data_IF_351153636960
#
_entry.id   IF_351153636960
#
_cell.length_a   1.000
_cell.length_b   1.000
_cell.length_c   1.000
_cell.angle_alpha   90.00
_cell.angle_beta   90.00
_cell.angle_gamma   90.00
#
_symmetry.space_group_name_H-M   'P 1'
#
loop_
_entity.id
_entity.type
_entity.pdbx_description
1 polymer ?
#
# COMPACT_ATOMS: atom_id res chain seq x y z
N UNK A 1 6.16 17.34 8.43
CA UNK A 1 7.34 17.09 9.03
C UNK A 1 6.60 16.29 10.43
N UNK A 2 7.35 14.79 10.64
CA UNK A 2 6.72 13.98 11.41
C UNK A 2 7.50 14.17 12.75
N UNK A 3 6.72 14.30 13.68
CA UNK A 3 7.49 14.13 15.52
C UNK A 3 8.28 13.42 15.12
N UNK A 4 9.06 13.98 16.25
CA UNK A 4 10.33 12.72 16.72
C UNK A 4 10.08 11.50 17.36
N UNK A 5 9.27 11.36 18.25
CA UNK A 5 8.59 10.23 18.78
C UNK A 5 7.58 9.65 18.35
N UNK A 6 7.25 9.95 16.88
CA UNK A 6 6.42 9.02 16.40
C UNK A 6 6.07 9.60 15.14
N UNK A 7 4.92 8.90 14.35
CA UNK A 7 4.61 9.20 12.72
C UNK A 7 2.89 9.51 12.80
N UNK A 8 3.19 10.32 12.12
CA UNK A 8 1.73 11.05 11.59
C UNK A 8 0.78 9.22 11.00
N UNK A 9 0.40 8.45 11.07
CA UNK A 9 -0.48 7.73 10.02
C UNK A 9 -2.10 7.63 9.76
N UNK A 10 -2.82 7.30 9.11
CA UNK A 10 -4.26 7.67 8.96
C UNK A 10 -4.74 5.88 8.95
N UNK A 11 -5.94 5.67 9.25
CA UNK A 11 -6.29 4.37 9.84
C UNK A 11 -6.69 3.90 8.35
N UNK A 12 -6.50 2.49 7.82
CA UNK A 12 -7.19 2.31 6.53
C UNK A 12 -7.73 1.09 6.47
N UNK A 13 -8.09 -0.09 7.97
CA UNK A 13 -8.56 -0.98 7.98
C UNK A 13 -9.09 -1.29 9.64
N UNK A 14 -10.22 -1.96 9.86
CA UNK A 14 -10.78 -2.04 11.22
C UNK A 14 -11.36 -3.54 11.27
N UNK A 15 -11.13 -3.83 12.88
CA UNK A 15 -11.55 -5.57 12.71
C UNK A 15 -12.99 -5.28 12.70
N UNK A 16 -14.17 -5.80 12.07
CA UNK A 16 -15.06 -5.70 11.48
C UNK A 16 -15.99 -7.20 10.97
N UNK A 17 -17.00 -7.48 11.82
CA UNK A 17 -17.59 -8.61 11.55
C UNK A 17 -18.48 -8.85 10.16
N UNK A 18 -18.98 -7.52 9.98
CA UNK A 18 -19.14 -7.62 8.40
C UNK A 18 -18.31 -7.24 7.24
N UNK A 19 -16.88 -6.86 7.94
CA UNK A 19 -16.19 -6.99 6.66
C UNK A 19 -15.92 -8.02 5.69
N UNK A 20 -15.53 -7.45 4.61
CA UNK A 20 -15.38 -8.62 3.47
C UNK A 20 -13.71 -8.81 3.37
N UNK A 21 -12.93 -8.47 3.98
CA UNK A 21 -11.66 -8.55 4.02
C UNK A 21 -10.71 -9.39 5.34
N UNK A 22 -10.44 -10.35 4.74
CA UNK A 22 -9.84 -11.43 5.86
C UNK A 22 -8.37 -11.77 6.23
N UNK A 23 -7.83 -11.47 7.40
CA UNK A 23 -6.66 -12.04 7.69
C UNK A 23 -6.33 -12.72 8.67
N UNK A 24 -5.98 -14.28 9.21
CA UNK A 24 -6.01 -14.67 10.22
C UNK A 24 -7.27 -15.04 10.84
N UNK A 25 -8.43 -15.66 10.25
CA UNK A 25 -9.64 -15.73 10.82
C UNK A 25 -10.19 -14.39 10.94
N UNK A 26 -9.78 -13.22 10.58
CA UNK A 26 -10.62 -12.11 11.53
C UNK A 26 -10.82 -11.17 10.12
N UNK A 27 -11.98 -10.33 10.13
CA UNK A 27 -12.82 -9.87 9.46
C UNK A 27 -12.12 -8.29 9.18
N UNK A 28 -12.36 -7.69 8.67
CA UNK A 28 -11.72 -6.49 8.23
C UNK A 28 -12.74 -5.35 7.14
N UNK A 29 -13.47 -4.80 7.89
CA UNK A 29 -13.56 -3.26 6.63
C UNK A 29 -12.64 -2.20 6.22
N UNK A 30 -12.25 -1.61 5.55
CA UNK A 30 -11.61 -0.51 4.40
C UNK A 30 -12.14 0.93 5.16
N UNK A 31 -11.45 1.96 5.59
CA UNK A 31 -12.13 2.91 5.66
C UNK A 31 -11.51 4.38 4.65
N UNK A 32 -12.78 4.81 3.96
CA UNK A 32 -11.78 5.13 2.72
C UNK A 32 -11.94 6.78 3.22
N UNK A 33 -13.03 7.64 3.92
CA UNK A 33 -13.23 9.04 4.27
C UNK A 33 -11.85 9.57 5.25
N UNK A 34 -11.34 10.79 5.24
CA UNK A 34 -10.46 11.27 5.97
C UNK A 34 -11.39 11.48 7.29
N UNK A 35 -12.48 11.94 7.62
CA UNK A 35 -13.84 12.55 8.03
C UNK A 35 -13.66 10.80 8.92
N UNK A 36 -14.38 10.11 8.29
CA UNK A 36 -14.80 8.60 9.30
C UNK A 36 -13.71 7.86 9.67
N UNK A 37 -12.35 8.09 9.40
CA UNK A 37 -11.22 7.32 9.78
C UNK A 37 -11.17 8.46 11.11
N UNK A 38 -10.73 10.07 10.95
CA UNK A 38 -10.81 10.37 12.12
C UNK A 38 -11.79 10.21 13.45
N UNK A 39 -12.79 9.99 13.28
CA UNK A 39 -14.02 9.68 13.85
C UNK A 39 -14.33 8.33 14.53
N UNK A 40 -13.70 7.25 13.53
CA UNK A 40 -13.53 5.93 14.21
C UNK A 40 -12.15 5.66 15.43
N UNK A 41 -11.12 6.83 14.83
CA UNK A 41 -9.84 6.95 15.93
C UNK A 41 -10.52 7.05 17.31
N UNK A 42 -11.19 8.78 17.09
CA UNK A 42 -11.86 9.01 18.45
C UNK A 42 -12.59 8.43 19.10
N UNK A 43 -13.47 7.42 18.26
CA UNK A 43 -14.15 6.57 19.45
C UNK A 43 -13.39 5.47 20.09
N UNK A 44 -12.78 5.15 19.06
CA UNK A 44 -12.27 3.42 19.87
C UNK A 44 -11.05 3.54 19.99
N UNK A 45 -9.99 4.69 19.83
CA UNK A 45 -8.33 4.79 19.82
C UNK A 45 -7.73 6.29 20.07
N UNK A 46 -8.77 6.96 21.17
CA UNK A 46 -8.37 8.27 21.17
C UNK A 46 -7.27 8.48 21.82
N UNK A 47 -6.47 7.67 22.05
CA UNK A 47 -4.90 7.91 22.21
C UNK A 47 -3.58 8.38 21.41
N UNK A 48 -4.23 7.63 20.14
CA UNK A 48 -3.67 8.02 19.00
C UNK A 48 -3.43 9.57 18.34
N UNK A 49 -4.89 10.70 19.01
CA UNK A 49 -5.34 11.64 18.62
C UNK A 49 -5.01 12.56 19.01
N UNK A 50 -3.73 13.66 18.63
CA UNK A 50 -3.71 15.06 18.86
C UNK A 50 -3.63 15.92 17.90
N UNK A 51 -3.58 16.73 18.48
CA UNK A 51 -3.68 18.35 17.97
C UNK A 51 -2.48 18.84 17.08
N UNK A 52 -2.22 19.29 15.82
CA UNK A 52 -1.50 19.55 14.94
C UNK A 52 -1.00 20.87 15.27
N UNK A 53 -0.40 21.68 15.61
CA UNK A 53 -0.43 22.95 16.00
C UNK A 53 -0.40 23.86 14.68
N UNK A 54 0.10 23.36 13.48
CA UNK A 54 0.59 24.27 12.12
C UNK A 54 -0.45 23.81 10.95
N UNK A 55 -1.28 22.61 11.14
CA UNK A 55 -2.16 22.41 10.44
C UNK A 55 -3.67 22.88 10.58
N UNK A 56 -3.55 23.27 12.37
CA UNK A 56 -5.17 23.78 13.22
C UNK A 56 -6.21 22.66 13.30
N UNK A 57 -5.84 21.47 13.17
CA UNK A 57 -6.07 19.91 12.49
C UNK A 57 -5.74 19.00 13.78
N UNK A 58 -6.81 17.97 13.79
CA UNK A 58 -6.55 16.22 14.60
C UNK A 58 -5.92 15.64 13.31
N UNK A 59 -4.02 14.85 14.27
CA UNK A 59 -4.28 13.62 13.43
C UNK A 59 -3.83 13.16 13.93
N UNK A 60 -3.37 11.69 13.23
CA UNK A 60 -3.42 10.52 14.12
C UNK A 60 -2.06 10.51 14.46
N UNK A 61 -0.86 10.67 15.50
CA UNK A 61 0.14 10.43 16.09
C UNK A 61 0.11 8.85 16.37
N UNK A 62 0.96 7.90 16.02
CA UNK A 62 1.10 6.87 16.37
C UNK A 62 2.88 6.58 17.06
N UNK A 63 3.20 6.78 18.14
CA UNK A 63 4.39 6.44 19.08
C UNK A 63 4.97 5.30 18.45
N UNK A 64 6.37 5.32 18.49
CA UNK A 64 6.95 4.87 17.68
C UNK A 64 7.10 3.55 18.31
N UNK A 65 6.73 3.36 19.98
CA UNK A 65 6.98 2.52 20.88
C UNK A 65 5.61 1.38 20.36
N UNK A 66 5.06 2.16 20.07
CA UNK A 66 3.33 1.54 19.94
C UNK A 66 3.27 0.44 18.64
N UNK A 67 4.41 1.07 17.77
CA UNK A 67 4.73 0.12 16.64
C UNK A 67 4.74 -1.15 16.49
N UNK A 68 3.79 -2.15 16.91
CA UNK A 68 4.06 -3.39 16.97
C UNK A 68 4.85 -4.14 16.04
N UNK A 69 4.45 -3.78 14.14
CA UNK A 69 4.97 -4.50 12.96
C UNK A 69 4.75 -3.12 11.71
N UNK A 70 6.21 -3.44 10.97
CA UNK A 70 6.40 -2.61 10.14
C UNK A 70 6.23 -2.89 8.87
N UNK A 71 5.69 -2.97 8.29
CA UNK A 71 5.74 -3.81 6.73
C UNK A 71 6.23 -3.24 5.94
N UNK A 72 7.36 -4.04 5.46
CA UNK A 72 8.32 -3.38 4.30
C UNK A 72 8.20 -4.10 2.65
N UNK A 73 7.52 -3.53 1.50
CA UNK A 73 7.12 -3.69 0.05
C UNK A 73 8.28 -4.71 0.15
N UNK A 74 9.85 -3.90 -0.33
CA UNK A 74 10.67 -4.88 -0.88
C UNK A 74 11.37 -6.15 0.07
N UNK A 75 10.71 -5.90 0.90
CA UNK A 75 10.89 -7.74 2.05
C UNK A 75 10.08 -8.59 1.37
N UNK A 76 8.47 -8.24 1.03
CA UNK A 76 7.71 -8.86 1.01
C UNK A 76 7.42 -9.02 -0.66
N UNK A 77 7.50 -8.73 -1.53
CA UNK A 77 8.43 -8.85 -3.02
C UNK A 77 9.21 -9.98 -2.65
N UNK A 78 10.22 -9.69 -1.82
CA UNK A 78 11.41 -10.97 -2.54
C UNK A 78 10.88 -12.05 -1.73
N UNK A 79 9.76 -12.23 -0.73
CA UNK A 79 9.43 -13.29 -0.12
C UNK A 79 8.22 -13.92 -1.36
N UNK A 80 7.64 -13.03 -1.81
CA UNK A 80 6.87 -13.62 -2.45
C UNK A 80 7.49 -14.01 -3.88
N UNK A 81 8.39 -13.76 -4.40
CA UNK A 81 9.57 -14.35 -5.88
C UNK A 81 9.92 -15.44 -5.03
N UNK A 82 10.23 -15.61 -3.69
CA UNK A 82 10.77 -17.22 -3.39
C UNK A 82 9.76 -18.36 -2.83
N UNK A 83 8.76 -17.52 -2.24
CA UNK A 83 7.60 -18.50 -1.94
C UNK A 83 6.49 -19.12 -3.44
N UNK A 84 6.12 -18.02 -3.87
CA UNK A 84 5.52 -18.10 -5.29
C UNK A 84 4.06 -17.65 -4.88
N UNK A 85 3.27 -17.28 -5.55
CA UNK A 85 2.09 -16.11 -5.51
C UNK A 85 1.11 -17.74 -4.49
N UNK A 86 0.47 -17.18 -4.26
CA UNK A 86 -0.60 -18.52 -3.61
C UNK A 86 -2.07 -18.29 -4.37
N UNK A 87 -2.59 -16.78 -4.71
CA UNK A 87 -4.12 -16.36 -5.44
C UNK A 87 -3.32 -15.77 -6.85
N UNK A 88 -4.55 -15.32 -7.49
CA UNK A 88 -4.27 -14.95 -8.79
C UNK A 88 -4.30 -13.52 -8.51
N UNK A 89 -4.11 -12.52 -7.39
CA UNK A 89 -3.95 -11.54 -7.38
C UNK A 89 -2.34 -11.18 -6.76
N UNK A 90 -1.94 -12.05 -6.30
CA UNK A 90 -0.39 -12.24 -6.35
C UNK A 90 0.38 -12.55 -7.13
N UNK A 91 -0.31 -13.72 -8.33
CA UNK A 91 0.16 -13.94 -9.22
C UNK A 91 0.76 -12.75 -10.52
N UNK A 92 -0.82 -11.63 -10.50
CA UNK A 92 -1.00 -10.49 -10.84
C UNK A 92 0.19 -9.63 -10.54
N UNK A 93 0.53 -9.58 -9.18
CA UNK A 93 1.55 -8.49 -8.78
C UNK A 93 2.82 -9.03 -9.16
N UNK A 94 3.14 -10.35 -9.10
CA UNK A 94 4.52 -10.83 -9.52
C UNK A 94 4.65 -10.77 -10.70
N UNK A 95 3.44 -10.99 -11.62
CA UNK A 95 4.00 -11.16 -13.23
C UNK A 95 4.56 -9.35 -13.44
N UNK A 96 3.13 -8.42 -13.12
CA UNK A 96 3.70 -6.74 -13.51
C UNK A 96 5.17 -6.34 -13.00
N UNK A 97 5.41 -7.34 -11.65
CA UNK A 97 6.50 -6.54 -11.00
C UNK A 97 7.77 -7.52 -11.88
N UNK A 98 7.37 -8.33 -12.71
CA UNK A 98 8.39 -8.95 -13.67
C UNK A 98 8.64 -8.13 -14.84
N UNK A 99 7.42 -7.73 -15.40
CA UNK A 99 7.48 -6.75 -16.51
C UNK A 99 8.04 -5.72 -16.37
N UNK A 100 7.40 -5.00 -15.15
CA UNK A 100 8.46 -3.77 -15.16
C UNK A 100 9.86 -3.59 -14.96
N UNK A 101 10.01 -4.47 -13.83
CA UNK A 101 11.66 -4.74 -13.48
C UNK A 101 12.32 -5.16 -14.77
N UNK A 102 12.25 -5.83 -15.56
CA UNK A 102 12.47 -6.43 -17.58
C UNK A 102 12.68 -4.99 -18.37
N UNK A 103 11.83 -4.77 -18.62
CA UNK A 103 11.62 -3.68 -19.21
C UNK A 103 12.44 -2.30 -18.91
N UNK A 104 12.38 -2.06 -17.46
CA UNK A 104 13.10 -0.62 -16.92
C UNK A 104 14.35 -0.69 -16.13
N UNK A 105 14.79 -2.17 -15.96
CA UNK A 105 16.00 -2.63 -15.58
C UNK A 105 16.25 -2.08 -14.36
N UNK A 106 15.46 -1.94 -13.69
CA UNK A 106 15.27 -1.83 -11.88
C UNK A 106 15.94 -3.39 -10.96
N UNK A 107 16.74 -2.72 -9.99
CA UNK A 107 17.14 -4.21 -9.15
C UNK A 107 15.65 -4.31 -8.25
N UNK A 108 15.34 -5.86 -8.20
CA UNK A 108 14.77 -5.90 -7.22
C UNK A 108 14.29 -5.17 -5.95
N UNK A 109 15.79 -4.95 -5.32
CA UNK A 109 16.28 -4.20 -3.90
C UNK A 109 15.42 -2.41 -4.22
N UNK A 110 15.26 -2.23 -5.60
CA UNK A 110 14.56 -0.82 -5.46
C UNK A 110 13.45 -0.60 -5.72
N UNK A 111 12.34 -1.76 -5.51
CA UNK A 111 11.02 -1.26 -5.17
C UNK A 111 10.26 -2.47 -4.48
N UNK A 112 9.21 -2.58 -4.14
CA UNK A 112 8.15 -3.74 -3.74
C UNK A 112 6.61 -3.12 -3.53
N UNK A 113 6.05 -4.68 -3.12
CA UNK A 113 4.52 -4.59 -3.53
C UNK A 113 3.81 -4.28 -1.82
N UNK A 114 3.16 -3.18 -1.90
CA UNK A 114 2.30 -2.44 -1.15
C UNK A 114 0.97 -3.02 -0.88
N UNK A 115 0.05 -1.82 -0.11
CA UNK A 115 -1.01 -1.81 0.20
C UNK A 115 -1.79 -2.79 0.78
N UNK A 116 -2.71 -3.36 -0.14
CA UNK A 116 -3.58 -4.77 0.77
C UNK A 116 -3.00 -6.10 0.41
N UNK A 117 -2.28 -6.55 -0.42
CA UNK A 117 -1.39 -7.23 -0.98
C UNK A 117 -0.38 -7.73 0.25
N UNK A 118 0.02 -6.89 0.52
CA UNK A 118 1.52 -6.59 1.52
C UNK A 118 0.67 -6.76 2.85
N UNK A 119 -0.30 -6.35 3.09
CA UNK A 119 -1.01 -6.94 4.51
C UNK A 119 -1.44 -8.00 4.56
N UNK A 120 -2.05 -8.92 3.56
CA UNK A 120 -2.77 -10.45 2.88
C UNK A 120 -4.41 -9.49 3.50
N UNK A 121 -4.83 -8.76 2.98
CA UNK A 121 -5.89 -8.30 3.29
C UNK A 121 -6.46 -8.09 1.72
N UNK A 122 -6.13 -8.38 0.34
CA UNK A 122 -6.37 -8.17 -0.40
C UNK A 122 -7.50 -9.07 -0.95
N UNK A 123 -8.49 -8.96 -1.95
CA UNK A 123 -9.06 -9.56 -2.75
C UNK A 123 -9.38 -9.27 -4.13
N UNK A 124 -9.77 -10.38 -5.10
CA UNK A 124 -9.99 -10.71 -6.07
C UNK A 124 -10.25 -8.74 -7.05
N UNK A 125 -10.99 -8.17 -6.32
CA UNK A 125 -10.78 -6.62 -6.54
C UNK A 125 -10.26 -5.46 -5.96
N UNK A 126 -8.48 -6.16 -5.96
CA UNK A 126 -8.08 -5.07 -4.79
C UNK A 126 -6.81 -4.86 -6.07
N UNK A 127 -6.54 -3.20 -6.05
CA UNK A 127 -5.34 -2.68 -7.16
C UNK A 127 -4.36 -3.62 -6.68
N UNK A 128 -3.32 -3.88 -7.76
CA UNK A 128 -1.74 -4.06 -7.54
C UNK A 128 -0.79 -2.47 -7.30
N UNK A 129 -0.27 -2.29 -5.80
CA UNK A 129 0.25 -1.07 -5.77
C UNK A 129 1.52 -1.62 -5.39
N UNK A 130 2.54 -0.77 -6.28
CA UNK A 130 3.91 -1.33 -6.36
C UNK A 130 4.48 -0.01 -5.77
N UNK A 131 5.92 0.24 -4.85
CA UNK A 131 6.43 0.95 -4.92
C UNK A 131 7.78 1.09 -5.13
N UNK A 132 8.46 2.28 -5.65
CA UNK A 132 9.81 2.30 -5.86
C UNK A 132 10.24 3.19 -5.18
N UNK A 133 11.58 3.23 -4.97
CA UNK A 133 12.35 3.97 -4.20
C UNK A 133 13.61 4.25 -5.01
N UNK A 134 14.38 5.85 -4.97
CA UNK A 134 15.35 6.67 -5.69
C UNK A 134 14.88 7.31 -6.63
N UNK A 135 14.83 8.14 -6.78
CA UNK A 135 14.42 9.05 -7.76
C UNK A 135 14.78 8.61 -9.36
N UNK A 136 16.25 8.06 -10.10
CA UNK A 136 16.49 7.76 -11.11
C UNK A 136 16.03 6.18 -11.63
N UNK A 137 15.77 5.38 -10.45
CA UNK A 137 14.59 4.40 -10.92
C UNK A 137 13.08 4.58 -11.01
N UNK A 138 13.30 5.61 -10.23
CA UNK A 138 11.32 6.25 -10.42
C UNK A 138 11.10 6.60 -11.80
N UNK A 139 12.56 7.66 -12.40
CA UNK A 139 11.90 8.20 -13.35
C UNK A 139 12.12 7.57 -14.64
N UNK A 140 13.29 6.35 -14.62
CA UNK A 140 13.03 5.38 -15.51
C UNK A 140 11.55 3.99 -15.39
N UNK A 141 11.58 3.83 -14.49
CA UNK A 141 10.08 3.48 -14.47
C UNK A 141 9.10 4.31 -15.21
N UNK A 142 9.17 5.30 -14.53
CA UNK A 142 7.86 6.00 -14.87
C UNK A 142 7.84 6.27 -17.03
N UNK A 143 9.34 6.77 -17.21
CA UNK A 143 9.44 6.73 -18.54
C UNK A 143 9.12 5.20 -19.62
N UNK A 144 9.59 4.14 -18.69
CA UNK A 144 8.97 2.65 -19.19
C UNK A 144 7.70 2.41 -19.38
N UNK A 145 6.89 2.97 -18.12
CA UNK A 145 4.93 2.60 -18.47
C UNK A 145 4.50 3.49 -19.63
N UNK A 146 5.46 4.93 -19.57
CA UNK A 146 4.82 5.83 -20.75
C UNK A 146 5.21 5.08 -21.93
N UNK A 147 5.86 4.24 -21.96
CA UNK A 147 6.40 4.03 -23.32
C UNK A 147 5.24 2.87 -23.27
N UNK A 148 5.27 1.73 -22.66
CA UNK A 148 4.46 0.48 -22.68
C UNK A 148 3.28 0.88 -23.18
N UNK A 149 2.38 1.83 -22.76
CA UNK A 149 1.12 2.77 -22.48
C UNK A 149 0.94 2.80 -23.64
N UNK A 150 2.04 3.40 -24.40
CA UNK A 150 1.30 3.97 -26.18
C UNK A 150 1.79 2.73 -26.75
N UNK A 151 2.67 1.92 -26.76
CA UNK A 151 2.35 0.65 -27.45
C UNK A 151 1.45 -0.50 -27.94
N UNK A 152 0.11 -0.25 -26.68
CA UNK A 152 -0.87 -0.74 -26.68
C UNK A 152 -0.57 -2.09 -26.29
N UNK A 153 -0.25 -2.70 -25.53
CA UNK A 153 0.28 -3.92 -24.98
C UNK A 153 -0.53 -4.19 -23.78
N UNK A 154 -0.37 -5.25 -23.01
CA UNK A 154 -0.82 -5.26 -21.50
C UNK A 154 -1.09 -4.23 -20.19
N UNK A 155 0.25 -3.64 -20.69
CA UNK A 155 0.04 -1.79 -19.92
C UNK A 155 -0.54 -1.20 -20.99
N UNK A 156 -1.64 -0.77 -20.07
CA UNK A 156 -2.79 0.44 -20.92
C UNK A 156 -2.99 1.72 -19.85
N UNK A 157 -3.15 2.84 -20.25
CA UNK A 157 -3.60 3.64 -19.53
C UNK A 157 -5.27 3.60 -19.24
N UNK A 158 -5.79 4.35 -18.12
CA UNK A 158 -6.97 4.20 -18.05
C UNK A 158 -7.50 4.84 -19.03
N UNK A 159 -9.09 5.11 -19.39
CA UNK A 159 -9.98 5.44 -20.44
C UNK A 159 -11.31 6.40 -19.85
N UNK A 160 -11.48 6.66 -20.88
CA UNK A 160 -12.85 7.55 -19.89
C UNK A 160 -14.11 6.61 -19.16
N UNK A 161 -14.32 5.53 -19.78
CA UNK A 161 -14.74 4.60 -18.97
C UNK A 161 -14.51 3.23 -18.21
N UNK A 162 -13.02 4.02 -17.68
CA UNK A 162 -12.78 3.10 -16.88
C UNK A 162 -12.08 4.03 -15.36
#
# INVERSE_FOLDING_TARGET
>A
MHPSDGTIGFLRYVPDASGKRFRGGVAYSKVYGIAERIEVVRRRFPHYLRSDPFLDEMVCLIPYQMVAVHYKPTAFLSDLRQRGPRDAVESDALALSRAIQKEAEVPWQSFGVSGSILLGLHNEASDLDLVFYGGAFCRRVYETLSRLMKAGGEIRGYNERE
#
